data_IF_207615477560
#
_entry.id   IF_207615477560
#
_cell.length_a   1.000
_cell.length_b   1.000
_cell.length_c   1.000
_cell.angle_alpha   90.00
_cell.angle_beta   90.00
_cell.angle_gamma   90.00
#
_symmetry.space_group_name_H-M   'P 1'
#
loop_
_entity.id
_entity.type
_entity.pdbx_description
1 polymer ?
#
# COMPACT_ATOMS: atom_id res chain seq x y z
N UNK A 1 -4.95 -8.73 7.81
CA UNK A 1 -4.43 -7.09 7.26
C UNK A 1 -4.57 -6.01 7.91
N UNK A 2 -5.61 -5.29 7.64
CA UNK A 2 -5.47 -3.97 8.16
C UNK A 2 -5.83 -3.88 10.07
N UNK A 3 -7.28 -4.64 10.03
CA UNK A 3 -7.79 -4.98 11.28
C UNK A 3 -7.22 -6.13 12.21
N UNK A 4 -6.54 -6.73 11.60
CA UNK A 4 -5.79 -8.34 11.89
C UNK A 4 -4.32 -8.00 12.35
N UNK A 5 -3.59 -6.64 11.94
CA UNK A 5 -2.21 -6.62 12.12
C UNK A 5 -1.12 -6.81 11.27
N UNK A 6 -1.35 -7.70 10.17
CA UNK A 6 -1.24 -8.50 9.29
C UNK A 6 -0.05 -7.92 8.52
N UNK A 7 1.43 -7.88 8.04
CA UNK A 7 2.08 -7.34 7.73
C UNK A 7 2.22 -8.34 6.03
N UNK A 8 1.28 -8.79 5.22
CA UNK A 8 1.36 -8.78 4.13
C UNK A 8 2.26 -8.60 3.20
N UNK A 9 3.11 -9.32 2.15
CA UNK A 9 3.90 -8.87 0.90
C UNK A 9 3.09 -7.99 0.11
N UNK A 10 3.56 -6.90 -0.01
CA UNK A 10 2.62 -6.05 -1.04
C UNK A 10 4.18 -5.60 -2.09
N UNK A 11 3.58 -5.12 -3.51
CA UNK A 11 4.40 -5.09 -4.61
C UNK A 11 3.92 -3.34 -5.31
N UNK A 12 4.88 -2.75 -5.51
CA UNK A 12 4.81 -1.57 -6.03
C UNK A 12 5.66 -1.34 -7.22
N UNK A 13 4.80 -1.54 -8.26
CA UNK A 13 5.96 -1.23 -9.59
C UNK A 13 5.65 0.16 -10.08
N UNK A 14 6.99 0.53 -10.47
CA UNK A 14 7.28 1.92 -11.03
C UNK A 14 7.42 2.22 -12.23
N UNK A 15 6.96 2.32 -12.99
CA UNK A 15 6.61 2.38 -14.93
C UNK A 15 8.10 2.98 -14.97
N UNK A 16 9.10 1.96 -15.87
CA UNK A 16 10.58 2.36 -16.44
C UNK A 16 11.54 2.33 -15.24
N UNK A 17 11.16 1.66 -14.37
CA UNK A 17 12.45 1.66 -13.13
C UNK A 17 12.32 0.59 -12.27
N UNK A 18 11.37 -0.28 -12.11
CA UNK A 18 11.26 -1.15 -11.49
C UNK A 18 9.96 -1.96 -10.58
N UNK A 19 10.34 -2.77 -9.93
CA UNK A 19 9.26 -3.48 -9.30
C UNK A 19 9.66 -3.10 -7.37
N UNK A 20 8.85 -3.07 -6.47
CA UNK A 20 9.79 -3.04 -4.97
C UNK A 20 8.83 -4.22 -4.46
N UNK A 21 9.31 -5.03 -3.58
CA UNK A 21 8.30 -5.88 -2.79
C UNK A 21 8.87 -6.27 -1.59
N UNK A 22 8.03 -6.10 -0.80
CA UNK A 22 7.94 -6.49 0.59
C UNK A 22 7.23 -6.39 1.40
N UNK A 23 7.53 -7.29 3.09
CA UNK A 23 6.05 -6.92 3.61
C UNK A 23 5.72 -5.24 4.26
N UNK A 24 4.29 -5.04 4.05
CA UNK A 24 4.44 -3.73 4.21
C UNK A 24 2.87 -3.74 5.52
N UNK A 25 2.67 -2.99 6.48
CA UNK A 25 2.21 -2.75 7.40
C UNK A 25 0.98 -1.85 7.11
N UNK A 26 -0.72 -1.97 6.74
CA UNK A 26 -1.61 -0.73 6.70
C UNK A 26 -2.05 -0.15 8.24
N UNK A 27 -1.12 1.43 8.08
CA UNK A 27 -1.22 2.09 9.04
C UNK A 27 -2.52 2.76 9.00
N UNK A 28 -2.86 3.13 7.97
CA UNK A 28 -4.22 4.08 7.79
C UNK A 28 -5.29 3.45 6.96
N UNK A 29 -6.86 4.02 6.93
CA UNK A 29 -7.41 3.62 6.23
C UNK A 29 -8.50 4.24 6.51
N UNK A 30 -8.57 5.49 5.27
CA UNK A 30 -9.60 6.33 5.71
C UNK A 30 -10.73 6.43 4.54
N UNK A 31 -11.76 6.24 4.30
CA UNK A 31 -13.07 6.45 3.43
C UNK A 31 -13.51 7.52 3.70
N UNK A 32 -13.79 8.15 2.79
CA UNK A 32 -14.16 9.56 1.93
C UNK A 32 -15.19 9.64 0.89
N UNK A 33 -16.39 10.58 1.01
CA UNK A 33 -17.60 10.88 -0.01
C UNK A 33 -18.16 11.68 0.24
N UNK A 34 -17.98 12.54 -0.83
CA UNK A 34 -19.18 14.07 -0.93
C UNK A 34 -20.43 13.43 -1.60
N UNK A 35 -21.67 13.82 -1.36
CA UNK A 35 -22.82 13.38 -1.48
C UNK A 35 -23.11 13.80 -2.73
N UNK A 36 -22.63 14.26 -3.59
CA UNK A 36 -22.26 14.11 -5.30
C UNK A 36 -21.04 14.23 -5.53
N UNK A 37 -20.06 13.25 -4.80
CA UNK A 37 -18.83 13.06 -5.48
C UNK A 37 -18.93 11.90 -5.30
N UNK A 38 -17.50 10.85 -5.91
CA UNK A 38 -17.00 9.61 -6.43
C UNK A 38 -16.68 9.51 -4.95
N UNK A 39 -16.75 7.96 -4.38
CA UNK A 39 -16.26 7.60 -2.85
C UNK A 39 -14.88 7.35 -2.82
N UNK A 40 -14.08 8.05 -2.52
CA UNK A 40 -12.42 8.20 -2.21
C UNK A 40 -12.06 6.97 -0.92
N UNK A 41 -10.93 6.56 -1.27
CA UNK A 41 -10.38 5.96 -0.63
C UNK A 41 -8.52 5.99 0.15
N UNK A 42 -8.23 6.69 1.14
CA UNK A 42 -6.92 6.74 1.36
C UNK A 42 -6.03 5.49 1.90
N UNK A 43 -5.63 4.78 1.39
CA UNK A 43 -3.94 3.89 2.80
C UNK A 43 -2.47 4.55 2.73
N UNK A 44 -3.05 4.16 3.77
CA UNK A 44 -1.10 4.76 4.48
C UNK A 44 -0.36 3.48 4.32
N UNK A 45 0.39 2.72 3.88
CA UNK A 45 1.40 2.05 4.69
C UNK A 45 2.54 1.94 4.84
N UNK A 46 3.22 1.68 5.69
CA UNK A 46 4.53 1.51 6.68
C UNK A 46 5.28 -0.09 6.23
N UNK A 47 6.62 0.21 5.85
CA UNK A 47 7.33 -0.84 5.91
C UNK A 47 7.91 -1.75 7.13
N UNK A 48 7.08 -3.04 6.74
CA UNK A 48 7.25 -3.94 8.24
C UNK A 48 8.39 -4.61 7.91
N UNK A 49 9.48 -4.85 7.23
CA UNK A 49 10.36 -5.35 6.52
C UNK A 49 11.44 -5.23 5.53
N UNK A 50 12.24 -6.48 5.43
CA UNK A 50 13.17 -6.28 4.40
C UNK A 50 12.43 -6.12 2.69
N UNK A 51 12.95 -4.88 1.98
CA UNK A 51 12.60 -4.61 0.53
C UNK A 51 13.26 -5.48 -0.12
N UNK A 52 12.96 -6.06 -1.31
CA UNK A 52 13.23 -6.69 -2.48
C UNK A 52 13.34 -5.67 -3.77
N UNK A 53 13.90 -5.44 -4.44
CA UNK A 53 14.21 -4.60 -6.24
C UNK A 53 14.77 -5.60 -7.16
N UNK A 54 13.50 -5.33 -8.19
CA UNK A 54 14.00 -5.88 -9.48
C UNK A 54 13.82 -5.40 -10.59
N UNK A 55 14.59 -4.44 -11.04
CA UNK A 55 15.05 -3.72 -12.11
C UNK A 55 13.98 -4.01 -13.60
N UNK A 56 13.30 -2.91 -14.35
CA UNK A 56 12.78 -3.72 -15.35
C UNK A 56 13.89 -3.68 -16.56
#
# INVERSE_FOLDING_TARGET
>A
MFFDGETPAFQVVIPDFGTVEGPFQVTALEYAGSHNGEATYELSLASAGALTFTAA
#
